data_IF_019745817434
#
_entry.id   IF_019745817434
#
_cell.length_a   1.000
_cell.length_b   1.000
_cell.length_c   1.000
_cell.angle_alpha   90.00
_cell.angle_beta   90.00
_cell.angle_gamma   90.00
#
_symmetry.space_group_name_H-M   'P 1'
#
loop_
_entity.id
_entity.type
_entity.pdbx_description
1 polymer ?
#
# COMPACT_ATOMS: atom_id res chain seq x y z
N UNK A 1 -29.29 -9.60 -9.85
CA UNK A 1 -29.05 -10.48 -8.10
C UNK A 1 -27.71 -11.00 -8.08
N UNK A 2 -27.80 -10.72 -6.53
CA UNK A 2 -25.94 -11.33 -5.60
C UNK A 2 -26.28 -12.65 -6.06
N UNK A 3 -24.79 -13.08 -7.14
CA UNK A 3 -24.48 -14.54 -7.00
C UNK A 3 -23.81 -15.41 -5.87
N UNK A 4 -24.63 -16.40 -4.87
CA UNK A 4 -24.50 -16.64 -3.92
C UNK A 4 -23.57 -17.88 -4.05
N UNK A 5 -22.13 -16.91 -4.43
CA UNK A 5 -20.86 -18.69 -4.65
C UNK A 5 -19.93 -18.97 -3.48
N UNK A 6 -20.55 -20.26 -3.36
CA UNK A 6 -19.92 -21.67 -2.83
C UNK A 6 -18.36 -21.32 -2.77
N UNK A 7 -17.37 -21.11 -2.39
CA UNK A 7 -16.00 -21.88 -2.61
C UNK A 7 -16.02 -22.94 -2.19
N UNK A 8 -14.82 -23.43 -3.49
CA UNK A 8 -14.69 -24.90 -3.39
C UNK A 8 -13.29 -25.26 -2.67
N UNK A 9 -12.63 -24.44 -2.23
CA UNK A 9 -11.73 -24.15 -1.98
C UNK A 9 -11.48 -24.01 0.05
N UNK A 10 -10.49 -24.79 0.76
CA UNK A 10 -10.11 -24.84 1.82
C UNK A 10 -8.82 -24.17 2.40
N UNK A 11 -8.59 -23.08 1.45
CA UNK A 11 -7.64 -21.71 1.35
C UNK A 11 -8.35 -21.28 2.81
N UNK A 12 -7.27 -20.77 3.61
CA UNK A 12 -7.73 -19.35 4.97
C UNK A 12 -8.39 -20.38 5.67
N UNK A 13 -8.41 -21.65 6.40
CA UNK A 13 -9.24 -22.45 7.16
C UNK A 13 -8.79 -22.14 8.81
N UNK A 14 -7.86 -20.98 9.28
CA UNK A 14 -7.47 -19.75 10.24
C UNK A 14 -8.95 -19.62 11.03
N UNK A 15 -8.41 -19.60 12.20
CA UNK A 15 -9.71 -18.27 12.88
C UNK A 15 -9.38 -16.95 12.94
N UNK A 16 -10.49 -15.97 12.88
CA UNK A 16 -10.41 -14.73 11.92
C UNK A 16 -9.69 -14.11 13.66
N UNK A 17 -10.39 -14.73 14.75
CA UNK A 17 -10.09 -14.27 16.48
C UNK A 17 -8.57 -14.98 16.15
N UNK A 18 -7.95 -15.99 16.36
CA UNK A 18 -6.74 -16.17 16.39
C UNK A 18 -5.79 -15.29 15.95
N UNK A 19 -6.09 -15.13 14.34
CA UNK A 19 -4.62 -14.14 13.62
C UNK A 19 -5.18 -12.69 14.12
N UNK A 20 -6.18 -12.00 14.91
CA UNK A 20 -6.05 -10.54 15.54
C UNK A 20 -5.55 -11.14 16.35
N UNK A 21 -5.27 -12.07 17.79
CA UNK A 21 -5.20 -12.00 18.90
C UNK A 21 -3.22 -12.30 18.68
N UNK A 22 -2.71 -13.33 17.43
CA UNK A 22 -1.57 -13.34 16.89
C UNK A 22 -0.88 -11.81 16.21
N UNK A 23 -1.85 -11.22 15.46
CA UNK A 23 -1.17 -9.84 15.63
C UNK A 23 -0.62 -8.98 16.33
N UNK A 24 -2.09 -9.13 17.51
CA UNK A 24 -1.43 -8.31 18.50
C UNK A 24 -0.06 -8.56 19.47
N UNK A 25 -0.37 -9.86 19.44
CA UNK A 25 1.19 -10.19 20.05
C UNK A 25 2.54 -10.03 19.72
N UNK A 26 2.67 -9.75 18.41
CA UNK A 26 3.72 -9.56 17.72
C UNK A 26 4.21 -8.28 17.81
N UNK A 27 2.90 -7.36 17.52
CA UNK A 27 2.99 -5.37 17.34
C UNK A 27 3.38 -5.34 19.21
N UNK A 28 3.12 -6.36 19.66
CA UNK A 28 3.41 -5.38 21.34
C UNK A 28 5.03 -6.23 21.66
N UNK A 29 5.58 -7.00 20.83
CA UNK A 29 6.49 -7.41 20.68
C UNK A 29 6.85 -8.99 21.78
N UNK A 30 5.46 -9.27 22.47
CA UNK A 30 5.64 -10.44 23.51
C UNK A 30 6.25 -11.83 22.56
N UNK A 31 5.57 -11.83 21.28
CA UNK A 31 6.31 -12.75 20.53
C UNK A 31 6.54 -12.38 19.09
N UNK A 32 7.69 -13.60 18.94
CA UNK A 32 8.47 -13.57 17.38
C UNK A 32 7.48 -14.07 16.68
N UNK A 33 7.57 -13.58 15.16
CA UNK A 33 6.43 -14.57 13.81
C UNK A 33 6.30 -16.01 14.11
N UNK A 34 7.50 -16.79 14.04
CA UNK A 34 7.68 -17.96 14.27
C UNK A 34 6.66 -18.68 15.55
N UNK A 35 7.12 -17.63 16.46
CA UNK A 35 6.23 -18.33 18.01
C UNK A 35 4.86 -18.07 17.92
N UNK A 36 4.20 -16.60 17.69
CA UNK A 36 2.60 -16.29 17.52
C UNK A 36 2.33 -17.49 16.31
N UNK A 37 2.96 -18.07 15.27
CA UNK A 37 2.77 -18.84 14.24
C UNK A 37 1.80 -20.25 14.85
N UNK A 38 3.13 -20.72 15.78
CA UNK A 38 3.32 -22.22 16.18
C UNK A 38 1.96 -21.91 17.45
N UNK A 39 1.50 -20.69 18.34
CA UNK A 39 0.81 -20.45 19.25
C UNK A 39 -0.51 -20.29 19.22
N UNK A 40 -0.69 -19.93 17.54
CA UNK A 40 -1.95 -19.62 17.52
C UNK A 40 -2.42 -20.32 16.02
N UNK A 41 -1.62 -21.59 15.80
CA UNK A 41 -2.01 -22.03 14.49
C UNK A 41 -2.42 -21.46 13.36
N UNK A 42 -1.57 -20.31 13.00
CA UNK A 42 -1.46 -19.68 12.18
C UNK A 42 -0.55 -19.18 10.70
N UNK A 43 -0.73 -19.52 9.09
CA UNK A 43 0.18 -19.38 8.74
C UNK A 43 1.05 -18.47 9.03
N UNK A 44 2.82 -18.73 8.92
CA UNK A 44 3.31 -17.65 9.24
C UNK A 44 3.86 -16.76 8.35
N UNK A 45 3.79 -16.82 6.72
CA UNK A 45 3.56 -16.10 6.03
C UNK A 45 2.90 -14.83 5.70
N UNK A 46 1.10 -15.46 6.01
CA UNK A 46 0.19 -14.74 6.17
C UNK A 46 0.12 -13.85 7.39
N UNK A 47 0.75 -14.07 8.87
CA UNK A 47 0.75 -12.97 10.05
C UNK A 47 1.95 -12.25 9.01
N UNK A 48 2.93 -12.15 8.56
CA UNK A 48 4.20 -11.40 8.26
C UNK A 48 3.01 -10.38 7.18
N UNK A 49 2.88 -10.95 6.12
CA UNK A 49 1.75 -9.77 4.75
C UNK A 49 0.57 -9.25 5.58
N UNK A 50 0.06 -9.66 6.28
CA UNK A 50 -0.74 -8.59 7.33
C UNK A 50 -0.01 -7.53 8.50
N UNK A 51 1.24 -7.96 8.98
CA UNK A 51 1.61 -6.91 9.42
C UNK A 51 2.19 -5.60 8.96
N UNK A 52 2.80 -6.22 7.68
CA UNK A 52 3.44 -5.71 6.88
C UNK A 52 2.22 -4.21 6.62
N UNK A 53 1.72 -5.12 5.75
CA UNK A 53 0.48 -4.09 5.34
C UNK A 53 -0.38 -3.26 6.54
N UNK A 54 -0.63 -3.24 7.40
CA UNK A 54 -0.84 -2.47 8.72
C UNK A 54 -0.04 -1.08 9.01
N UNK A 55 -0.62 -0.44 8.04
CA UNK A 55 0.00 0.91 8.68
C UNK A 55 -0.03 1.56 10.23
N UNK A 56 0.50 2.04 10.96
CA UNK A 56 -0.12 2.13 12.07
C UNK A 56 -0.68 3.46 12.04
N UNK A 57 -1.68 4.12 12.85
CA UNK A 57 -2.51 4.81 12.90
C UNK A 57 -1.41 6.52 12.56
N UNK A 58 -0.17 6.71 13.31
CA UNK A 58 0.39 7.48 13.22
C UNK A 58 1.06 7.81 12.10
N UNK A 59 1.89 7.13 11.09
CA UNK A 59 2.12 6.68 10.13
C UNK A 59 1.08 7.00 8.82
N UNK A 60 -0.17 6.76 9.12
CA UNK A 60 -1.39 7.72 8.80
C UNK A 60 -1.72 9.08 8.10
N UNK A 61 -1.27 9.47 9.90
CA UNK A 61 -1.67 10.78 9.76
C UNK A 61 -0.28 12.02 9.30
N UNK A 62 0.52 11.37 8.97
CA UNK A 62 1.88 11.77 8.62
C UNK A 62 1.40 12.03 7.45
N UNK A 63 0.80 10.63 6.56
CA UNK A 63 0.57 10.58 5.38
C UNK A 63 -0.27 11.70 4.88
N UNK A 64 -1.53 11.52 5.79
CA UNK A 64 -2.45 12.70 5.25
C UNK A 64 -1.98 13.82 5.61
N UNK A 65 -1.14 14.69 6.55
CA UNK A 65 -0.75 15.71 6.92
C UNK A 65 0.14 16.08 5.86
N UNK A 66 1.19 15.50 5.00
CA UNK A 66 1.90 15.55 3.94
C UNK A 66 1.55 15.35 2.94
N UNK A 67 0.20 15.35 2.45
CA UNK A 67 -0.84 15.52 1.25
C UNK A 67 -1.41 16.40 1.73
N UNK A 68 -1.73 17.33 2.28
CA UNK A 68 -2.55 18.35 2.89
C UNK A 68 -1.69 19.33 2.57
N UNK A 69 -0.41 19.07 3.16
CA UNK A 69 0.97 20.01 2.89
C UNK A 69 1.14 20.18 1.47
N UNK A 70 1.35 19.22 0.19
CA UNK A 70 1.91 19.19 -0.98
C UNK A 70 0.61 19.94 -1.56
N UNK A 71 -0.87 19.54 -1.32
CA UNK A 71 -1.86 20.38 -1.98
C UNK A 71 -1.42 22.16 -1.38
N UNK A 72 -1.58 22.56 -0.33
CA UNK A 72 -1.12 24.12 0.57
C UNK A 72 0.15 24.10 -0.18
N UNK A 73 0.94 23.55 -0.64
CA UNK A 73 2.40 24.36 -1.29
C UNK A 73 2.69 24.57 -2.62
N UNK A 74 2.01 23.82 -3.71
CA UNK A 74 1.92 23.67 -4.61
C UNK A 74 0.47 24.20 -5.39
N UNK A 75 0.13 25.75 -4.74
CA UNK A 75 -0.79 26.44 -4.73
C UNK A 75 -0.93 26.54 -6.56
N UNK A 76 -2.28 25.91 -6.57
CA UNK A 76 -3.36 25.84 -8.10
C UNK A 76 -2.33 24.98 -9.13
N UNK A 77 -1.37 24.22 -9.16
CA UNK A 77 -0.93 23.65 -10.36
C UNK A 77 -2.02 22.35 -9.96
N UNK A 78 -2.44 22.55 -11.61
CA UNK A 78 -3.58 21.73 -12.67
C UNK A 78 -2.91 20.47 -12.97
N UNK A 79 -3.05 19.23 -13.09
CA UNK A 79 -2.48 18.03 -13.95
C UNK A 79 -1.70 18.42 -15.41
N UNK A 80 -2.31 19.78 -15.62
CA UNK A 80 -1.96 20.54 -16.78
C UNK A 80 -0.88 20.84 -16.68
N UNK A 81 0.12 21.74 -15.47
CA UNK A 81 1.10 22.42 -15.16
C UNK A 81 2.18 21.45 -15.06
N UNK A 82 1.69 20.02 -14.26
CA UNK A 82 3.23 19.39 -14.24
C UNK A 82 3.45 18.31 -15.74
N UNK A 83 2.59 18.82 -16.88
CA UNK A 83 2.87 17.90 -18.02
C UNK A 83 4.10 18.47 -18.90
N UNK A 84 4.59 19.42 -18.63
CA UNK A 84 5.58 20.19 -19.03
C UNK A 84 6.92 19.33 -18.28
N UNK A 85 6.98 19.11 -16.96
CA UNK A 85 8.10 19.20 -16.05
C UNK A 85 7.72 17.41 -15.79
N UNK A 86 6.97 17.16 -16.80
CA UNK A 86 7.15 15.35 -16.69
C UNK A 86 8.13 14.82 -17.54
N UNK A 87 8.05 15.85 -18.66
CA UNK A 87 8.50 15.39 -20.15
C UNK A 87 9.75 16.08 -20.46
N UNK A 88 10.49 17.09 -19.23
CA UNK A 88 12.03 17.54 -19.09
C UNK A 88 12.48 16.37 -17.88
N UNK A 89 11.45 15.93 -16.76
CA UNK A 89 12.04 14.61 -15.89
C UNK A 89 12.42 13.71 -16.84
N UNK A 90 11.75 13.81 -18.37
CA UNK A 90 11.46 12.01 -19.20
C UNK A 90 12.80 11.58 -19.84
N UNK A 91 13.43 12.99 -20.13
CA UNK A 91 14.44 13.28 -20.99
C UNK A 91 15.72 13.62 -20.20
N UNK A 92 15.77 13.88 -19.01
CA UNK A 92 16.39 13.59 -17.89
C UNK A 92 16.81 12.25 -17.56
N UNK A 93 15.84 11.66 -17.58
CA UNK A 93 16.08 10.09 -17.16
C UNK A 93 16.75 9.61 -18.23
N UNK A 94 16.40 9.79 -19.41
CA UNK A 94 17.11 8.64 -20.25
C UNK A 94 18.15 8.42 -20.35
N UNK A 95 19.25 9.17 -19.86
CA UNK A 95 20.41 9.36 -19.76
C UNK A 95 21.25 7.99 -18.56
N UNK A 96 20.55 7.75 -17.82
CA UNK A 96 20.72 6.80 -16.85
C UNK A 96 20.16 5.52 -17.02
N UNK A 97 21.02 4.43 -17.14
CA UNK A 97 20.30 3.17 -17.45
C UNK A 97 19.91 1.97 -16.12
N UNK A 98 18.72 2.50 -15.65
CA UNK A 98 18.54 1.47 -14.37
C UNK A 98 16.82 1.42 -14.72
N UNK A 99 16.36 -0.26 -14.27
CA UNK A 99 14.99 -0.45 -14.80
C UNK A 99 14.40 -0.92 -13.70
N UNK A 100 13.67 0.50 -12.91
CA UNK A 100 12.54 0.02 -12.19
C UNK A 100 11.39 1.14 -12.45
N UNK A 101 12.01 2.51 -12.77
CA UNK A 101 11.38 3.64 -12.44
C UNK A 101 10.26 3.87 -14.23
N UNK A 102 11.35 3.20 -15.28
CA UNK A 102 10.14 3.15 -16.81
C UNK A 102 9.09 2.96 -16.33
N UNK A 103 8.74 1.83 -15.97
CA UNK A 103 7.51 1.32 -15.94
C UNK A 103 6.18 1.83 -15.37
N UNK A 104 6.21 2.75 -14.15
CA UNK A 104 5.57 3.26 -13.30
C UNK A 104 5.22 4.82 -13.70
N UNK A 105 6.17 5.72 -15.15
CA UNK A 105 5.73 6.59 -15.57
C UNK A 105 5.41 6.56 -16.73
N UNK A 106 4.84 5.54 -17.49
CA UNK A 106 4.03 5.48 -19.07
C UNK A 106 3.07 4.77 -18.89
N UNK A 107 2.62 4.35 -17.46
CA UNK A 107 1.06 4.09 -17.24
C UNK A 107 0.36 5.18 -16.97
N UNK A 108 -0.71 5.06 -18.01
CA UNK A 108 -2.07 6.03 -18.09
C UNK A 108 -2.41 6.20 -16.71
N UNK A 109 -2.65 4.77 -15.66
CA UNK A 109 -2.97 5.08 -14.55
C UNK A 109 -2.86 5.89 -13.41
N UNK A 110 -1.12 6.26 -13.59
CA UNK A 110 -1.03 7.73 -12.94
C UNK A 110 -1.46 8.73 -13.16
N UNK A 111 -2.14 9.65 -14.00
CA UNK A 111 -2.88 10.18 -14.13
C UNK A 111 -4.20 10.19 -13.68
N UNK A 112 -4.73 9.03 -14.02
CA UNK A 112 -6.15 8.42 -13.52
C UNK A 112 -6.29 8.92 -12.22
N UNK A 113 -5.73 8.25 -11.61
CA UNK A 113 -5.55 8.05 -10.16
C UNK A 113 -5.33 9.52 -9.46
N UNK A 114 -4.38 10.05 -10.20
CA UNK A 114 -4.22 11.45 -9.15
C UNK A 114 -5.93 12.66 -9.64
N UNK A 115 -6.79 12.24 -10.90
CA UNK A 115 -7.84 13.07 -11.61
C UNK A 115 -8.98 11.93 -10.49
N UNK A 116 -9.25 11.21 -10.14
CA UNK A 116 -10.07 10.34 -8.96
C UNK A 116 -9.98 11.34 -7.37
N UNK A 117 -8.52 11.92 -6.99
CA UNK A 117 -7.80 12.15 -5.30
C UNK A 117 -8.16 13.43 -5.49
N UNK A 118 -8.58 14.06 -6.50
CA UNK A 118 -8.58 15.71 -6.56
C UNK A 118 -9.67 16.24 -7.16
N UNK A 119 -11.49 15.09 -6.78
CA UNK A 119 -12.40 15.82 -6.80
C UNK A 119 -12.85 15.90 -5.74
#
# INVERSE_FOLDING_TARGET
MVRNYKRKTERQKWSQDEMASAIQEVIEGRMGYSAASQAFSVPRTTLIDRIRNSFSEEQERELVEYTLLMEHRLFGLTLFDLRPSMISLKEMASTIPSTKSRKLLVQTGFMGFLRDVLK
#
